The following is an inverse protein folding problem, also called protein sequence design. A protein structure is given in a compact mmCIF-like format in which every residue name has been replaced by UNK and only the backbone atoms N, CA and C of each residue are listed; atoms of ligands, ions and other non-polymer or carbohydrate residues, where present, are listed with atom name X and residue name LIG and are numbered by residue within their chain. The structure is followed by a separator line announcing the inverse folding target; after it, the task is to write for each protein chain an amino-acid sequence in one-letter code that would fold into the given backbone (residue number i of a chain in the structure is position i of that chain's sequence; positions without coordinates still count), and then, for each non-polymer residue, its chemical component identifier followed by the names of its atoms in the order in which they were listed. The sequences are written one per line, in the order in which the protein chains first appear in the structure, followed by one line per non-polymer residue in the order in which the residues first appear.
data_IF_555988507012
#
_entry.id   IF_555988507012
#
_cell.length_a   1.000
_cell.length_b   1.000
_cell.length_c   1.000
_cell.angle_alpha   90.00
_cell.angle_beta   90.00
_cell.angle_gamma   90.00
#
_symmetry.space_group_name_H-M   'P 1'
#
loop_
_entity.id
_entity.type
_entity.pdbx_description
1 polymer ?
#
# COMPACT_ATOMS: atom_id res chain seq x y z
N UNK A 1 59.49 -26.48 35.16
CA UNK A 1 58.60 -25.28 34.27
C UNK A 1 57.44 -25.90 34.53
N UNK A 2 56.90 -24.81 35.09
CA UNK A 2 54.70 -24.55 35.16
C UNK A 2 54.10 -25.86 36.09
N UNK A 3 53.38 -24.99 36.91
CA UNK A 3 52.38 -24.94 37.34
C UNK A 3 50.65 -25.80 37.01
N UNK A 4 50.14 -26.11 37.95
CA UNK A 4 48.95 -27.28 37.53
C UNK A 4 47.77 -26.54 37.18
N UNK A 5 46.60 -27.02 36.60
CA UNK A 5 45.77 -26.51 36.23
C UNK A 5 44.42 -27.16 37.72
N UNK A 6 43.18 -26.43 38.12
CA UNK A 6 41.99 -26.47 38.73
C UNK A 6 41.45 -25.47 39.30
N UNK A 7 40.13 -25.51 38.73
CA UNK A 7 39.65 -24.35 38.42
C UNK A 7 38.78 -24.47 40.33
N UNK A 8 37.80 -23.32 40.73
CA UNK A 8 37.34 -23.01 41.68
C UNK A 8 36.21 -22.14 41.69
N UNK A 9 35.25 -22.00 41.63
CA UNK A 9 34.22 -20.94 41.34
C UNK A 9 33.29 -20.44 42.45
N UNK A 10 33.31 -19.19 42.68
CA UNK A 10 32.85 -18.70 43.98
C UNK A 10 31.17 -17.52 43.93
N UNK A 11 30.23 -17.71 43.73
CA UNK A 11 29.17 -17.40 43.38
C UNK A 11 28.59 -16.01 44.73
N UNK A 12 28.15 -14.92 44.58
CA UNK A 12 27.49 -14.36 45.28
C UNK A 12 26.31 -13.40 44.46
N UNK A 13 25.03 -13.39 45.42
CA UNK A 13 24.02 -13.02 44.59
C UNK A 13 23.84 -11.43 45.28
N UNK A 14 22.75 -10.97 44.50
CA UNK A 14 22.11 -9.96 45.00
C UNK A 14 20.53 -10.27 45.02
N UNK A 15 20.01 -9.59 46.16
CA UNK A 15 18.30 -9.95 46.23
C UNK A 15 17.69 -8.26 46.16
N UNK A 16 16.58 -8.42 46.09
CA UNK A 16 15.49 -7.05 45.60
C UNK A 16 14.99 -6.45 46.88
N UNK A 17 14.15 -5.10 46.69
CA UNK A 17 13.05 -4.55 47.03
C UNK A 17 12.99 -3.55 46.41
N UNK A 18 11.44 -2.70 45.78
CA UNK A 18 10.14 -2.69 46.15
C UNK A 18 9.58 -1.63 45.93
N UNK A 19 8.47 -1.18 45.94
CA UNK A 19 7.30 -0.94 44.89
C UNK A 19 6.65 0.32 45.54
N UNK A 20 6.22 1.55 45.28
CA UNK A 20 4.46 0.99 44.47
C UNK A 20 4.04 2.58 43.80
N UNK A 21 3.35 2.56 43.01
CA UNK A 21 3.07 4.07 42.25
C UNK A 21 1.51 4.23 42.36
N UNK A 22 1.47 4.85 42.80
CA UNK A 22 0.07 5.96 42.57
C UNK A 22 -0.88 6.36 42.06
N UNK A 23 -1.90 5.70 41.33
CA UNK A 23 -2.81 7.23 40.69
C UNK A 23 -3.41 7.71 41.27
N UNK A 24 -3.36 9.22 40.92
CA UNK A 24 -4.26 9.99 40.90
C UNK A 24 -5.17 10.62 39.97
N UNK A 25 -6.48 10.80 40.25
CA UNK A 25 -7.15 11.23 39.05
C UNK A 25 -8.13 12.68 39.27
N UNK A 26 -8.89 13.03 37.82
CA UNK A 26 -9.04 14.79 37.71
C UNK A 26 -8.27 15.48 36.81
N UNK A 27 -8.76 16.04 35.70
CA UNK A 27 -9.96 15.92 35.30
C UNK A 27 -10.34 16.75 33.78
N UNK A 28 -11.25 16.57 33.42
CA UNK A 28 -11.90 17.62 31.95
C UNK A 28 -11.56 17.30 30.49
N UNK A 29 -12.81 16.85 30.08
CA UNK A 29 -13.27 17.11 28.51
C UNK A 29 -12.93 18.26 27.88
N UNK A 30 -12.82 17.71 26.84
CA UNK A 30 -12.95 19.10 25.97
C UNK A 30 -13.04 18.65 24.08
N UNK A 31 -13.58 17.78 23.47
CA UNK A 31 -13.47 17.39 22.29
C UNK A 31 -12.34 17.77 21.42
N UNK A 32 -11.50 17.61 20.73
CA UNK A 32 -10.89 17.60 19.62
C UNK A 32 -10.49 16.69 18.68
N UNK A 33 -10.29 17.13 17.25
CA UNK A 33 -10.39 16.11 16.04
C UNK A 33 -9.29 14.88 16.44
N UNK A 34 -9.72 14.08 15.60
CA UNK A 34 -8.97 12.59 16.03
C UNK A 34 -7.13 12.81 15.62
N UNK A 35 -6.62 12.49 16.47
CA UNK A 35 -5.31 12.17 16.05
C UNK A 35 -4.65 10.89 15.63
N UNK A 36 -5.08 10.55 14.58
CA UNK A 36 -4.78 9.17 14.45
C UNK A 36 -3.30 9.31 13.53
N UNK A 37 -2.27 8.84 13.61
CA UNK A 37 -1.11 8.43 13.37
C UNK A 37 -0.25 7.34 14.15
N UNK A 38 0.38 6.15 12.96
CA UNK A 38 0.79 4.82 13.37
C UNK A 38 1.65 4.35 12.54
N UNK A 39 2.85 3.89 13.43
CA UNK A 39 4.17 3.33 12.91
C UNK A 39 4.24 2.83 11.54
N UNK A 40 4.89 3.49 10.99
CA UNK A 40 5.90 2.88 9.52
C UNK A 40 6.34 4.40 9.28
N UNK A 41 5.84 5.43 9.24
CA UNK A 41 6.80 6.63 9.09
C UNK A 41 6.47 7.68 10.65
N UNK A 42 7.77 8.21 11.06
CA UNK A 42 7.93 9.30 12.41
C UNK A 42 6.98 10.56 11.99
N UNK A 43 6.32 10.78 12.71
CA UNK A 43 5.62 12.27 13.00
C UNK A 43 6.31 13.08 13.25
N UNK A 44 6.62 14.71 12.58
CA UNK A 44 7.44 15.62 12.86
C UNK A 44 6.31 16.32 13.86
N UNK A 45 7.01 16.75 15.02
CA UNK A 45 6.27 17.02 16.57
C UNK A 45 4.86 18.41 16.30
N UNK A 46 4.95 18.94 14.99
CA UNK A 46 4.06 20.29 14.72
C UNK A 46 3.07 19.64 13.46
N UNK A 47 1.61 19.71 13.27
CA UNK A 47 0.98 19.42 11.97
C UNK A 47 0.80 20.70 10.98
N UNK A 48 1.68 20.21 10.11
CA UNK A 48 1.02 21.30 8.68
C UNK A 48 -0.24 21.52 8.06
N UNK A 49 -0.15 23.20 7.87
CA UNK A 49 -1.54 23.61 8.14
C UNK A 49 -2.00 23.20 6.49
N UNK A 50 -3.20 23.00 6.45
CA UNK A 50 -4.22 23.05 5.05
C UNK A 50 -3.72 23.83 4.29
N UNK A 51 -3.45 24.08 2.71
CA UNK A 51 -3.58 25.01 1.99
C UNK A 51 -5.20 25.64 1.73
N UNK A 52 -4.95 26.89 1.71
CA UNK A 52 -6.18 27.35 1.54
C UNK A 52 -6.81 27.36 0.03
N UNK A 53 -8.29 26.81 -0.15
CA UNK A 53 -9.20 26.64 -1.28
C UNK A 53 -8.83 28.08 -2.25
N UNK A 54 -8.81 27.63 -3.18
CA UNK A 54 -8.81 28.69 -4.27
C UNK A 54 -10.20 28.82 -4.57
N UNK A 55 -10.55 30.13 -4.40
CA UNK A 55 -12.09 30.55 -4.74
C UNK A 55 -11.92 30.77 -6.86
N UNK A 56 -12.59 30.02 -6.98
CA UNK A 56 -13.08 29.87 -8.31
C UNK A 56 -13.90 31.40 -8.53
N UNK A 57 -14.14 32.09 -9.45
CA UNK A 57 -14.77 33.11 -9.88
C UNK A 57 -15.87 32.43 -10.74
N UNK A 58 -17.21 32.90 -11.06
CA UNK A 58 -18.26 32.42 -11.44
C UNK A 58 -19.21 34.09 -11.46
N UNK A 59 -19.50 34.32 -12.51
CA UNK A 59 -20.31 35.50 -13.08
C UNK A 59 -21.02 34.72 -13.84
N UNK A 60 -22.34 34.84 -13.86
CA UNK A 60 -23.67 34.75 -14.46
C UNK A 60 -24.68 35.31 -14.00
N UNK A 61 -25.46 36.80 -14.72
CA UNK A 61 -26.93 37.21 -14.11
C UNK A 61 -27.89 36.50 -14.53
N UNK A 62 -28.93 36.46 -13.65
CA UNK A 62 -30.52 37.07 -14.63
C UNK A 62 -31.12 36.72 -13.27
N UNK A 63 -32.33 37.89 -12.92
CA UNK A 63 -33.69 37.44 -12.89
C UNK A 63 -34.05 38.27 -11.41
N UNK A 64 -34.43 39.34 -11.23
CA UNK A 64 -35.40 39.93 -10.56
C UNK A 64 -36.87 40.36 -10.59
N UNK A 65 -37.58 39.65 -10.12
CA UNK A 65 -39.07 40.36 -10.03
C UNK A 65 -40.26 39.71 -9.38
N UNK A 66 -40.67 40.01 -8.42
CA UNK A 66 -41.87 39.11 -7.04
C UNK A 66 -42.97 38.80 -7.84
N UNK A 67 -43.79 38.03 -6.51
CA UNK A 67 -45.04 38.10 -5.60
C UNK A 67 -45.34 36.84 -5.71
N UNK A 68 -45.40 36.43 -4.01
CA UNK A 68 -47.04 37.15 -3.25
C UNK A 68 -47.75 36.08 -3.65
N UNK A 69 -48.13 35.40 -1.97
CA UNK A 69 -48.92 35.45 -0.98
C UNK A 69 -49.99 34.20 -1.28
N UNK A 70 -50.46 33.26 -0.55
CA UNK A 70 -51.33 32.99 0.36
C UNK A 70 -51.18 31.92 0.64
N UNK A 71 -51.58 31.26 2.32
CA UNK A 71 -51.37 30.28 3.32
C UNK A 71 -52.68 29.34 2.62
N UNK A 72 -52.65 28.86 3.87
CA UNK A 72 -52.55 26.79 4.11
C UNK A 72 -53.77 26.44 4.11
N UNK A 73 -53.73 25.04 4.20
CA UNK A 73 -54.98 24.14 4.58
C UNK A 73 -54.31 22.47 4.55
N UNK A 74 -53.77 22.02 5.89
CA UNK A 74 -53.93 21.27 6.72
C UNK A 74 -54.84 19.40 6.50
N UNK A 75 -53.84 18.76 6.86
CA UNK A 75 -54.83 17.66 7.85
C UNK A 75 -55.28 16.37 6.52
N UNK A 76 -54.23 15.12 6.36
CA UNK A 76 -54.84 14.38 7.87
C UNK A 76 -54.20 13.14 7.36
N UNK A 77 -53.51 12.67 8.72
CA UNK A 77 -53.08 11.25 8.88
C UNK A 77 -53.73 10.27 8.83
N UNK A 78 -53.79 9.10 9.54
CA UNK A 78 -52.62 7.67 9.26
C UNK A 78 -53.37 6.94 8.97
N UNK A 79 -52.01 5.71 9.04
CA UNK A 79 -52.35 4.12 9.13
C UNK A 79 -52.74 3.39 8.00
N UNK A 80 -52.33 1.93 7.88
CA UNK A 80 -51.59 1.25 8.76
C UNK A 80 -51.46 -0.30 7.95
N UNK A 81 -50.35 -1.27 8.67
CA UNK A 81 -49.69 -2.25 8.33
C UNK A 81 -50.68 -3.37 7.66
N UNK A 82 -49.59 -4.59 7.55
CA UNK A 82 -50.44 -6.07 7.44
C UNK A 82 -50.44 -6.28 6.07
N UNK A 83 -49.76 -7.19 5.49
CA UNK A 83 -49.19 -8.76 5.54
C UNK A 83 -50.49 -9.81 5.03
N UNK A 84 -50.43 -10.11 3.61
CA UNK A 84 -49.85 -11.75 3.79
C UNK A 84 -50.15 -12.35 2.18
N UNK A 85 -49.32 -13.26 1.94
CA UNK A 85 -49.06 -14.31 0.81
C UNK A 85 -50.69 -14.52 0.38
N UNK A 86 -50.60 -15.21 -0.84
CA UNK A 86 -50.26 -16.01 -1.43
C UNK A 86 -50.30 -16.39 -3.36
N UNK A 87 -49.51 -17.61 -3.61
CA UNK A 87 -49.36 -18.08 -4.92
C UNK A 87 -50.42 -18.02 -6.21
N UNK A 88 -50.11 -17.88 -7.16
CA UNK A 88 -50.72 -17.96 -8.39
C UNK A 88 -49.96 -18.53 -9.87
N UNK A 89 -50.22 -19.48 -9.89
CA UNK A 89 -49.89 -20.35 -11.46
C UNK A 89 -50.00 -19.84 -11.96
N UNK A 90 -49.39 -19.21 -13.53
CA UNK A 90 -49.68 -18.80 -15.12
C UNK A 90 -49.14 -19.07 -16.23
N UNK A 91 -49.66 -20.33 -16.78
CA UNK A 91 -49.18 -20.99 -17.98
C UNK A 91 -48.06 -19.78 -19.16
N UNK A 92 -47.59 -20.52 -19.56
CA UNK A 92 -47.02 -19.99 -20.63
C UNK A 92 -47.99 -19.62 -22.36
N UNK A 93 -47.85 -18.47 -23.02
CA UNK A 93 -48.46 -18.40 -24.23
C UNK A 93 -47.39 -19.30 -25.40
N UNK A 94 -47.66 -19.99 -26.03
CA UNK A 94 -47.01 -20.23 -27.36
C UNK A 94 -47.38 -19.18 -28.42
N UNK A 95 -45.63 -19.53 -29.25
CA UNK A 95 -44.75 -18.47 -30.06
C UNK A 95 -44.80 -19.13 -31.05
N UNK A 96 -44.93 -19.48 -32.30
CA UNK A 96 -44.96 -20.06 -33.33
C UNK A 96 -43.72 -19.66 -34.01
N UNK A 97 -42.95 -20.52 -34.73
CA UNK A 97 -41.54 -20.94 -35.23
C UNK A 97 -41.55 -20.27 -37.05
N UNK A 98 -40.81 -19.23 -36.48
CA UNK A 98 -40.47 -18.43 -38.43
C UNK A 98 -39.35 -19.47 -39.45
N UNK A 99 -40.24 -19.65 -40.41
CA UNK A 99 -39.82 -20.09 -41.45
C UNK A 99 -38.61 -19.27 -42.26
N UNK A 100 -37.43 -20.11 -42.38
CA UNK A 100 -36.18 -19.15 -43.64
C UNK A 100 -36.35 -19.48 -45.06
N UNK A 101 -36.72 -18.76 -45.39
CA UNK A 101 -36.31 -18.23 -46.91
C UNK A 101 -35.21 -18.55 -47.72
N UNK A 102 -34.89 -19.88 -48.68
CA UNK A 102 -33.76 -19.98 -49.42
C UNK A 102 -33.17 -18.98 -50.14
N UNK A 103 -32.42 -18.41 -49.86
CA UNK A 103 -31.53 -17.45 -51.28
C UNK A 103 -30.37 -17.88 -51.97
N UNK A 104 -30.15 -18.22 -52.95
CA UNK A 104 -29.31 -19.17 -53.68
C UNK A 104 -27.81 -18.01 -53.62
N UNK A 105 -26.71 -19.56 -53.60
CA UNK A 105 -25.03 -18.80 -53.59
C UNK A 105 -24.60 -18.16 -54.83
N UNK A 106 -23.69 -17.24 -54.49
CA UNK A 106 -22.53 -16.80 -54.44
C UNK A 106 -21.43 -17.25 -54.32
N UNK A 107 -20.07 -17.27 -55.25
CA UNK A 107 -19.08 -17.93 -55.24
C UNK A 107 -18.20 -17.71 -53.95
N UNK A 108 -17.79 -18.40 -53.08
CA UNK A 108 -16.33 -18.71 -52.05
C UNK A 108 -15.39 -18.32 -52.61
N UNK A 109 -14.67 -16.88 -52.33
CA UNK A 109 -12.80 -16.71 -52.62
C UNK A 109 -12.74 -17.27 -51.36
N UNK A 110 -11.29 -18.27 -51.44
CA UNK A 110 -10.80 -18.54 -50.49
C UNK A 110 -10.25 -17.07 -49.70
N UNK A 111 -10.63 -17.08 -48.63
CA UNK A 111 -10.36 -16.05 -47.71
C UNK A 111 -8.46 -16.47 -47.10
N UNK A 112 -7.83 -15.69 -47.48
CA UNK A 112 -6.54 -15.72 -47.24
C UNK A 112 -6.34 -16.15 -45.94
N UNK A 113 -5.25 -16.51 -45.24
CA UNK A 113 -4.71 -17.08 -43.95
C UNK A 113 -4.49 -15.86 -43.02
N UNK A 114 -5.07 -14.72 -42.34
CA UNK A 114 -4.83 -14.37 -41.89
C UNK A 114 -3.56 -14.73 -40.89
N UNK A 115 -2.39 -14.06 -41.34
CA UNK A 115 -1.32 -14.47 -40.29
C UNK A 115 -1.51 -13.98 -38.97
N UNK A 116 -0.88 -14.76 -38.05
CA UNK A 116 -1.22 -14.19 -36.56
C UNK A 116 -0.65 -12.65 -36.38
N UNK A 117 -1.18 -11.91 -35.75
CA UNK A 117 -0.17 -11.04 -35.27
C UNK A 117 0.84 -10.67 -35.03
N UNK A 118 2.34 -10.14 -35.53
CA UNK A 118 3.39 -10.24 -34.62
C UNK A 118 3.53 -10.06 -33.28
N UNK A 119 4.02 -10.69 -32.94
CA UNK A 119 4.18 -10.02 -31.74
C UNK A 119 5.05 -8.83 -31.43
N UNK A 120 4.25 -7.72 -31.49
CA UNK A 120 5.61 -6.50 -31.71
C UNK A 120 5.94 -6.47 -30.10
N UNK A 121 6.71 -6.88 -29.66
CA UNK A 121 7.51 -6.78 -28.93
C UNK A 121 7.68 -5.09 -28.66
N UNK A 122 6.88 -4.68 -27.81
CA UNK A 122 6.90 -3.24 -27.34
C UNK A 122 7.80 -2.91 -26.26
N UNK A 123 8.87 -2.03 -26.97
CA UNK A 123 9.44 -1.39 -26.14
C UNK A 123 9.61 -1.12 -25.08
N UNK A 124 10.00 -1.37 -23.86
CA UNK A 124 10.12 -1.31 -22.81
C UNK A 124 9.38 0.30 -22.17
N UNK A 125 8.14 0.69 -21.99
CA UNK A 125 8.12 1.98 -21.58
C UNK A 125 9.24 2.75 -21.21
N UNK A 126 9.47 4.07 -21.74
CA UNK A 126 11.00 5.01 -22.08
C UNK A 126 11.17 4.93 -20.33
N UNK A 127 10.25 4.94 -19.39
CA UNK A 127 10.44 4.97 -18.08
C UNK A 127 11.40 3.76 -17.56
N UNK A 128 11.26 2.87 -18.21
CA UNK A 128 12.43 1.94 -18.05
C UNK A 128 13.51 2.17 -18.54
N UNK A 129 13.95 3.29 -19.23
CA UNK A 129 15.23 3.29 -20.29
C UNK A 129 16.20 4.09 -19.65
N UNK A 130 15.19 5.69 -18.83
CA UNK A 130 15.90 6.67 -18.19
C UNK A 130 17.19 5.83 -16.83
N UNK A 131 18.51 6.61 -16.95
CA UNK A 131 19.43 6.30 -16.08
C UNK A 131 18.95 6.30 -14.68
N UNK A 132 19.70 4.80 -13.66
CA UNK A 132 19.82 5.34 -12.64
C UNK A 132 20.22 6.50 -11.93
N UNK A 133 19.82 7.37 -10.91
CA UNK A 133 20.47 8.11 -10.11
C UNK A 133 21.52 7.29 -9.17
N UNK A 134 22.50 7.83 -8.73
CA UNK A 134 23.17 7.11 -7.49
C UNK A 134 22.68 7.23 -5.95
N UNK A 135 22.77 6.74 -5.05
CA UNK A 135 22.36 6.82 -3.68
C UNK A 135 23.19 8.51 -3.43
N UNK A 136 22.70 8.89 -2.98
CA UNK A 136 22.86 10.28 -2.35
C UNK A 136 22.62 10.71 -1.04
N UNK A 137 21.62 9.92 -0.31
CA UNK A 137 20.65 10.03 0.95
C UNK A 137 21.81 10.09 2.47
N UNK A 138 21.30 11.30 2.72
CA UNK A 138 22.04 10.95 4.48
C UNK A 138 20.99 10.03 5.45
N UNK A 139 21.54 9.80 6.33
CA UNK A 139 20.47 9.42 7.67
C UNK A 139 20.91 9.92 9.11
N UNK A 140 20.24 9.77 9.91
CA UNK A 140 20.46 10.57 10.88
C UNK A 140 20.65 9.86 11.92
N UNK A 141 20.92 7.99 11.96
CA UNK A 141 20.95 6.73 12.76
C UNK A 141 21.20 6.02 11.84
N UNK A 142 22.50 6.31 11.05
CA UNK A 142 22.97 5.01 10.28
C UNK A 142 23.20 4.12 11.02
N UNK A 143 23.22 2.71 10.77
CA UNK A 143 23.78 1.36 11.20
C UNK A 143 24.70 1.02 10.43
N UNK A 144 25.53 0.40 11.08
CA UNK A 144 26.92 0.04 9.78
C UNK A 144 26.28 -1.75 10.03
N UNK A 145 25.92 -1.96 8.72
CA UNK A 145 25.95 -3.35 8.11
C UNK A 145 27.25 -4.12 7.98
N UNK A 146 28.24 -3.32 7.98
CA UNK A 146 29.44 -3.89 7.11
C UNK A 146 29.29 -4.00 5.66
N UNK A 147 29.92 -5.49 5.26
CA UNK A 147 29.60 -6.04 4.24
C UNK A 147 28.66 -6.20 3.26
N UNK A 148 27.64 -6.40 4.17
CA UNK A 148 25.92 -6.10 3.80
C UNK A 148 25.72 -4.66 3.71
N UNK A 149 26.27 -3.86 3.56
CA UNK A 149 25.69 -2.36 3.30
C UNK A 149 24.99 -2.01 2.27
N UNK A 150 23.58 -1.69 2.15
CA UNK A 150 22.89 -1.35 1.53
C UNK A 150 23.55 -0.53 0.72
N UNK A 151 24.44 0.45 0.93
CA UNK A 151 24.34 1.52 0.08
C UNK A 151 25.46 0.64 -0.93
N UNK A 152 26.00 -0.58 -1.25
CA UNK A 152 26.24 -1.45 -2.27
C UNK A 152 25.42 -2.20 -3.47
N UNK A 153 24.27 -1.35 -3.10
CA UNK A 153 23.02 -1.94 -3.60
C UNK A 153 22.46 -1.08 -4.58
N UNK A 154 22.55 -1.31 -5.99
CA UNK A 154 22.70 -0.36 -7.13
C UNK A 154 21.32 0.95 -6.96
N UNK A 155 19.73 0.30 -6.79
CA UNK A 155 18.36 0.89 -6.65
C UNK A 155 18.05 1.34 -5.81
N UNK A 156 18.45 2.41 -5.04
CA UNK A 156 17.67 3.41 -3.73
C UNK A 156 16.53 3.59 -4.20
N UNK A 157 15.28 3.55 -2.68
CA UNK A 157 14.25 4.42 -3.37
C UNK A 157 13.41 4.98 -1.74
N UNK A 158 12.19 5.33 -1.58
CA UNK A 158 11.52 5.71 -0.70
C UNK A 158 10.39 5.00 -0.46
N UNK A 159 9.95 4.82 0.73
CA UNK A 159 8.59 5.03 0.92
C UNK A 159 8.06 6.51 1.73
N UNK A 160 6.80 6.80 1.42
CA UNK A 160 6.19 8.28 1.92
C UNK A 160 4.27 8.08 2.00
N UNK A 161 4.04 8.60 2.96
CA UNK A 161 2.70 8.96 3.36
C UNK A 161 2.38 10.52 3.54
N UNK A 162 1.16 10.75 4.09
CA UNK A 162 0.99 11.84 4.65
C UNK A 162 2.30 12.74 5.44
N UNK A 163 2.78 11.44 6.26
CA UNK A 163 3.49 12.40 7.08
C UNK A 163 4.70 12.92 6.94
N UNK A 164 4.94 12.73 5.76
CA UNK A 164 6.34 13.24 4.75
C UNK A 164 5.91 14.61 4.18
N UNK A 165 4.63 14.91 4.71
CA UNK A 165 3.86 16.42 4.11
C UNK A 165 4.89 16.94 2.45
N UNK A 166 4.82 17.81 2.42
CA UNK A 166 5.24 18.64 1.36
C UNK A 166 6.59 17.80 -0.14
N UNK A 167 6.36 17.08 -0.66
CA UNK A 167 7.78 16.37 -0.93
C UNK A 167 7.87 16.91 -2.08
N UNK A 168 8.99 17.28 -1.83
CA UNK A 168 9.99 18.03 -3.37
C UNK A 168 10.91 16.47 -3.91
N UNK A 169 9.67 16.05 -4.98
CA UNK A 169 10.36 14.63 -5.85
C UNK A 169 11.44 14.92 -6.97
N UNK A 170 11.55 16.05 -7.31
CA UNK A 170 12.64 16.22 -8.26
C UNK A 170 14.00 16.13 -7.29
N UNK A 171 14.46 17.08 -6.11
CA UNK A 171 15.56 16.69 -5.21
C UNK A 171 15.45 14.87 -4.72
N UNK A 172 14.40 14.64 -4.38
CA UNK A 172 14.08 13.16 -4.34
C UNK A 172 15.11 12.19 -5.43
N UNK A 173 14.49 12.29 -6.76
CA UNK A 173 15.38 11.95 -7.60
C UNK A 173 16.79 12.09 -7.89
N UNK A 174 16.98 13.69 -7.70
CA UNK A 174 18.29 13.76 -8.05
C UNK A 174 19.59 13.38 -6.39
N UNK A 175 18.68 12.58 -5.65
CA UNK A 175 19.60 12.44 -4.82
C UNK A 175 19.40 10.87 -4.55
N UNK A 176 19.35 9.82 -5.65
CA UNK A 176 19.24 8.68 -5.78
C UNK A 176 17.56 8.12 -5.54
N UNK A 177 16.50 8.66 -5.12
CA UNK A 177 15.33 7.73 -5.39
C UNK A 177 15.49 7.62 -6.90
N UNK A 178 15.13 6.31 -6.98
CA UNK A 178 14.90 5.64 -8.28
C UNK A 178 13.75 5.17 -8.31
N UNK A 179 12.76 4.68 -7.12
CA UNK A 179 11.47 4.17 -7.10
C UNK A 179 10.84 5.00 -5.43
N UNK A 180 9.61 4.83 -5.93
CA UNK A 180 8.74 5.15 -4.20
C UNK A 180 7.70 4.51 -4.02
N UNK A 181 7.42 3.91 -3.30
CA UNK A 181 6.20 3.27 -2.47
C UNK A 181 5.39 4.67 -1.60
N UNK A 182 4.18 4.74 -2.02
CA UNK A 182 2.97 5.82 -1.38
C UNK A 182 2.15 5.06 -1.07
N UNK A 183 1.64 5.66 0.45
CA UNK A 183 0.16 5.26 0.64
C UNK A 183 -0.85 5.59 0.27
N UNK A 184 -1.76 4.69 -0.36
CA UNK A 184 -2.66 4.78 -0.55
C UNK A 184 -3.67 4.76 0.48
N UNK A 185 -4.14 3.45 0.83
CA UNK A 185 -5.29 3.22 1.51
C UNK A 185 -4.60 2.89 2.91
N UNK A 186 -5.59 2.78 4.02
CA UNK A 186 -5.40 1.86 5.51
C UNK A 186 -7.18 1.97 5.26
N UNK A 187 -7.03 0.37 6.09
CA UNK A 187 -8.45 -0.10 6.38
C UNK A 187 -9.54 0.11 5.40
N UNK A 188 -11.02 0.37 5.60
CA UNK A 188 -11.94 0.33 4.51
C UNK A 188 -12.37 1.48 4.06
N UNK A 189 -11.92 2.44 4.32
CA UNK A 189 -12.61 3.87 4.55
C UNK A 189 -11.64 5.11 4.45
N UNK A 190 -10.04 4.76 4.71
CA UNK A 190 -8.87 5.47 4.76
C UNK A 190 -8.72 5.86 3.80
N UNK A 191 -8.24 6.95 2.85
CA UNK A 191 -7.46 7.53 1.80
C UNK A 191 -6.60 8.19 2.83
N UNK A 192 -5.14 7.89 1.99
CA UNK A 192 -4.40 8.88 2.61
C UNK A 192 -4.14 10.57 1.60
N UNK A 193 -4.44 11.54 1.89
CA UNK A 193 -5.06 12.59 1.43
C UNK A 193 -3.66 13.31 0.73
N UNK A 194 -2.55 12.18 0.67
CA UNK A 194 -1.08 12.99 -0.23
C UNK A 194 -1.29 12.26 -0.58
N UNK A 195 -1.90 11.10 -1.23
CA UNK A 195 -1.60 9.86 -2.15
C UNK A 195 -1.70 10.19 -3.78
N UNK A 196 -2.78 10.84 -4.20
CA UNK A 196 -2.65 11.15 -5.13
C UNK A 196 -1.73 12.58 -5.91
N UNK A 197 -1.71 13.61 -5.21
CA UNK A 197 -0.77 14.41 -5.49
C UNK A 197 0.60 13.77 -5.49
N UNK A 198 0.96 13.11 -4.60
CA UNK A 198 2.54 12.18 -4.51
C UNK A 198 2.85 11.31 -5.86
N UNK A 199 1.32 10.65 -6.03
CA UNK A 199 1.89 9.70 -7.31
C UNK A 199 1.46 10.63 -8.20
N UNK A 200 1.08 11.40 -8.73
CA UNK A 200 1.18 12.25 -9.59
C UNK A 200 2.67 12.97 -10.43
N UNK A 201 3.16 13.56 -9.32
CA UNK A 201 4.47 14.36 -8.70
C UNK A 201 5.76 13.20 -8.75
N UNK A 202 5.32 11.90 -8.46
CA UNK A 202 6.46 11.14 -8.30
C UNK A 202 7.11 10.39 -9.74
N UNK A 203 5.50 10.38 -10.16
CA UNK A 203 6.03 10.17 -12.13
C UNK A 203 6.24 11.15 -12.80
N UNK A 204 6.39 12.69 -12.07
CA UNK A 204 6.60 13.89 -13.22
C UNK A 204 8.10 14.00 -12.92
N UNK A 205 8.43 13.39 -12.10
CA UNK A 205 10.54 13.58 -11.65
C UNK A 205 10.72 11.98 -12.09
N UNK A 206 10.04 11.39 -13.12
CA UNK A 206 10.79 10.14 -13.34
C UNK A 206 11.12 8.76 -12.41
N UNK A 207 9.94 9.20 -11.23
CA UNK A 207 10.34 8.04 -9.87
C UNK A 207 9.41 6.54 -10.43
N UNK A 208 9.96 5.32 -10.74
CA UNK A 208 8.54 4.11 -10.95
C UNK A 208 8.27 4.35 -9.56
N UNK A 209 6.79 4.26 -9.15
CA UNK A 209 6.13 4.10 -8.35
C UNK A 209 5.02 3.07 -8.43
N UNK A 210 4.66 2.58 -6.68
CA UNK A 210 4.10 1.44 -6.32
C UNK A 210 2.81 2.54 -5.36
N UNK A 211 2.22 1.94 -5.20
CA UNK A 211 0.64 2.17 -3.95
C UNK A 211 0.89 0.69 -3.04
N UNK A 212 0.41 1.45 -1.57
CA UNK A 212 0.88 0.32 -0.81
C UNK A 212 -0.50 0.72 0.52
N UNK A 213 -1.26 -0.54 0.79
CA UNK A 213 -2.54 -0.25 2.10
C UNK A 213 -1.94 -1.00 3.08
N UNK A 214 -1.81 -0.37 3.71
CA UNK A 214 -2.21 -0.69 5.35
C UNK A 214 -2.43 -1.22 5.98
N UNK A 215 -2.43 -2.70 6.19
CA UNK A 215 -3.87 -3.69 6.14
C UNK A 215 -4.71 -3.25 8.12
N UNK A 216 -5.90 -3.30 8.14
CA UNK A 216 -6.28 -3.22 9.33
C UNK A 216 -7.18 -4.66 9.87
N UNK A 217 -6.83 -4.83 10.98
CA UNK A 217 -7.41 -6.09 11.03
C UNK A 217 -8.91 -6.66 11.82
N UNK A 218 -9.43 -5.62 11.87
CA UNK A 218 -10.79 -5.25 12.29
C UNK A 218 -11.44 -5.46 10.98
N UNK A 219 -10.92 -5.31 10.14
CA UNK A 219 -11.75 -5.00 8.26
C UNK A 219 -11.91 -5.99 8.15
N UNK A 220 -13.08 -6.41 7.40
CA UNK A 220 -12.78 -7.77 6.11
C UNK A 220 -11.65 -7.58 5.09
N UNK A 221 -10.98 -8.44 4.84
CA UNK A 221 -10.13 -8.66 3.54
C UNK A 221 -10.75 -8.26 2.24
N UNK A 222 -11.90 -8.30 2.00
CA UNK A 222 -12.74 -8.03 0.50
C UNK A 222 -13.03 -6.40 0.96
N UNK A 223 -13.36 -6.13 1.70
CA UNK A 223 -13.73 -4.66 1.60
C UNK A 223 -12.36 -3.68 1.76
N UNK A 224 -11.47 -4.06 2.32
CA UNK A 224 -10.11 -3.10 2.31
C UNK A 224 -9.17 -3.53 0.73
N UNK A 225 -9.86 -4.79 0.44
CA UNK A 225 -9.09 -4.92 -0.97
C UNK A 225 -9.76 -4.16 -2.36
N UNK A 226 -11.30 -3.94 -2.32
CA UNK A 226 -12.10 -3.32 -2.86
C UNK A 226 -12.21 -1.36 -2.87
N UNK A 227 -11.44 -1.48 -1.21
CA UNK A 227 -11.08 0.11 -1.11
C UNK A 227 -9.82 0.77 -1.53
N UNK A 228 -8.62 -0.18 -1.67
CA UNK A 228 -7.65 -0.22 -2.37
C UNK A 228 -7.97 0.31 -3.81
N UNK A 229 -8.02 -1.31 -4.55
CA UNK A 229 -8.76 -0.70 -6.31
C UNK A 229 -9.86 0.60 -7.08
N UNK A 230 -10.22 0.88 -5.92
CA UNK A 230 -11.39 2.26 -6.07
C UNK A 230 -10.26 3.31 -6.18
N UNK A 231 -9.55 3.52 -5.01
CA UNK A 231 -8.68 4.33 -4.79
C UNK A 231 -7.42 4.47 -5.64
N UNK A 232 -6.61 3.60 -5.89
CA UNK A 232 -5.21 3.21 -7.03
C UNK A 232 -5.57 2.75 -8.31
N UNK A 233 -5.51 3.69 -8.97
CA UNK A 233 -5.34 4.09 -10.78
C UNK A 233 -4.42 3.07 -11.43
N UNK A 234 -5.15 1.28 -12.02
CA UNK A 234 -4.55 0.93 -12.93
C UNK A 234 -3.56 1.84 -13.93
N UNK A 235 -2.62 1.62 -14.32
CA UNK A 235 -1.46 2.55 -14.92
C UNK A 235 -0.85 1.95 -15.32
N UNK A 236 -0.17 1.34 -16.56
CA UNK A 236 0.97 0.98 -16.95
C UNK A 236 2.36 1.48 -16.41
N UNK A 237 3.20 0.51 -16.10
CA UNK A 237 4.36 1.11 -15.40
C UNK A 237 4.31 1.16 -14.15
N UNK A 238 3.32 1.35 -13.40
CA UNK A 238 3.05 1.30 -11.95
C UNK A 238 4.03 -0.32 -11.75
N UNK A 239 4.68 0.15 -10.60
CA UNK A 239 5.19 -1.30 -9.78
C UNK A 239 3.91 -1.62 -8.81
N UNK A 240 4.26 -3.17 -8.62
CA UNK A 240 2.99 -3.56 -8.10
C UNK A 240 2.46 -3.51 -6.75
N UNK A 241 1.35 -3.89 -6.62
CA UNK A 241 0.78 -2.90 -5.36
C UNK A 241 1.04 -3.79 -3.80
N UNK A 242 1.37 -2.90 -2.78
CA UNK A 242 1.85 -3.41 -1.41
C UNK A 242 0.66 -3.85 -0.74
N UNK A 243 0.58 -5.09 0.05
CA UNK A 243 -0.09 -5.13 1.34
C UNK A 243 1.23 -4.83 2.48
N UNK A 244 0.80 -3.80 2.95
CA UNK A 244 1.63 -3.34 4.32
C UNK A 244 0.92 -4.18 6.21
N UNK A 245 1.23 -5.42 6.23
CA UNK A 245 1.19 -6.19 7.91
C UNK A 245 1.71 -6.28 8.49
N UNK A 246 1.57 -5.39 9.87
CA UNK A 246 2.45 -5.15 11.03
C UNK A 246 0.84 -4.99 12.04
N UNK A 247 1.65 -5.40 12.94
CA UNK A 247 1.40 -4.33 14.80
C UNK A 247 1.45 -3.63 14.69
N UNK A 248 0.12 -3.10 14.70
CA UNK A 248 -0.11 -1.58 14.78
C UNK A 248 -0.10 -1.21 16.34
N UNK A 249 0.96 -0.83 17.15
CA UNK A 249 0.19 -0.35 18.36
C UNK A 249 -0.42 0.45 19.24
N UNK A 250 -0.57 1.62 17.96
CA UNK A 250 -1.10 2.94 18.14
C UNK A 250 -2.64 2.72 17.48
N UNK A 251 -2.71 1.57 16.77
CA UNK A 251 -4.65 1.72 15.92
C UNK A 251 -5.05 1.58 16.83
N UNK A 252 -6.89 1.85 16.46
CA UNK A 252 -7.54 1.91 17.23
C UNK A 252 -7.80 0.32 17.36
N UNK A 253 -7.77 -0.33 16.57
CA UNK A 253 -8.09 -2.00 16.43
C UNK A 253 -6.92 -2.66 17.20
N UNK A 254 -6.90 -3.22 18.12
CA UNK A 254 -6.20 -4.00 19.03
C UNK A 254 -6.50 -5.31 19.00
N UNK A 255 -7.04 -5.82 18.11
CA UNK A 255 -7.08 -7.47 17.71
C UNK A 255 -5.87 -7.77 16.86
N UNK A 256 -5.64 -9.03 17.47
CA UNK A 256 -4.90 -9.94 17.23
C UNK A 256 -5.28 -11.36 16.84
N UNK A 257 -5.90 -11.63 15.37
CA UNK A 257 -6.52 -12.89 15.09
C UNK A 257 -5.30 -13.60 14.80
N UNK A 258 -6.18 -14.95 14.92
CA UNK A 258 -4.92 -16.17 14.97
C UNK A 258 -3.96 -16.43 13.78
N UNK A 259 -3.22 -16.97 13.57
CA UNK A 259 -2.22 -16.74 12.53
C UNK A 259 -3.04 -17.65 11.55
N UNK A 260 -3.87 -18.40 11.70
CA UNK A 260 -3.76 -18.99 10.00
C UNK A 260 -5.75 -17.95 9.79
N UNK A 261 -5.97 -17.42 10.50
CA UNK A 261 -7.36 -16.25 9.94
C UNK A 261 -6.22 -15.07 9.17
N UNK A 262 -5.03 -14.28 9.87
CA UNK A 262 -4.42 -13.63 9.17
C UNK A 262 -3.74 -14.16 7.92
N UNK A 263 -3.19 -14.98 8.09
CA UNK A 263 -2.89 -15.95 6.51
C UNK A 263 -4.31 -16.37 5.50
N UNK A 264 -5.20 -16.14 5.72
CA UNK A 264 -6.36 -16.57 5.14
C UNK A 264 -6.67 -15.01 4.71
N UNK A 265 -6.97 -13.92 5.81
CA UNK A 265 -7.57 -12.45 5.25
C UNK A 265 -6.24 -11.95 4.50
N UNK A 266 -4.93 -12.31 4.60
CA UNK A 266 -3.47 -11.72 3.48
C UNK A 266 -4.21 -12.25 2.16
N UNK A 267 -3.97 -13.74 2.10
CA UNK A 267 -4.68 -14.15 0.90
C UNK A 267 -5.64 -13.73 0.00
N UNK A 268 -6.69 -13.72 0.91
CA UNK A 268 -8.10 -13.15 0.38
C UNK A 268 -7.91 -11.62 -0.38
N UNK A 269 -6.98 -10.88 -0.03
CA UNK A 269 -6.81 -9.51 -0.29
C UNK A 269 -5.42 -9.34 -1.51
N UNK A 270 -4.57 -10.26 -1.31
CA UNK A 270 -3.71 -10.47 -2.05
C UNK A 270 -4.23 -10.96 -3.71
N UNK A 271 -5.23 -11.64 -3.49
CA UNK A 271 -5.80 -12.10 -4.87
C UNK A 271 -6.45 -11.18 -5.57
N UNK A 272 -7.24 -10.29 -4.33
CA UNK A 272 -8.17 -9.47 -5.28
C UNK A 272 -7.24 -8.44 -6.18
N UNK A 273 -6.36 -8.34 -5.38
CA UNK A 273 -5.38 -7.30 -5.83
C UNK A 273 -4.42 -7.96 -7.13
N UNK A 274 -4.31 -9.04 -7.38
CA UNK A 274 -3.48 -9.78 -8.27
C UNK A 274 -4.69 -9.61 -9.62
N UNK A 275 -5.74 -10.05 -9.73
CA UNK A 275 -6.71 -9.88 -10.81
C UNK A 275 -7.07 -8.91 -11.00
N UNK A 276 -7.16 -7.90 -10.28
CA UNK A 276 -7.38 -6.21 -10.79
C UNK A 276 -6.15 -6.07 -11.17
N UNK A 277 -4.63 -5.65 -10.80
CA UNK A 277 -3.75 -4.88 -11.41
C UNK A 277 -3.26 -6.01 -12.14
N UNK A 278 -2.92 -7.22 -12.32
CA UNK A 278 -2.34 -8.23 -13.01
C UNK A 278 -0.93 -8.09 -12.79
N UNK A 279 -0.52 -7.74 -11.66
CA UNK A 279 0.68 -8.21 -11.16
C UNK A 279 0.66 -8.32 -9.54
N UNK A 280 1.76 -9.93 -9.09
CA UNK A 280 1.59 -10.34 -7.90
C UNK A 280 1.93 -8.95 -6.70
N UNK A 281 0.78 -8.82 -5.72
CA UNK A 281 1.06 -7.82 -5.07
C UNK A 281 2.38 -8.15 -4.47
N UNK A 282 3.21 -7.40 -3.43
CA UNK A 282 4.25 -7.22 -3.00
C UNK A 282 3.80 -7.25 -1.44
N UNK A 283 4.34 -8.10 -0.22
CA UNK A 283 3.97 -8.06 1.11
C UNK A 283 5.46 -7.41 2.04
N UNK A 284 4.52 -6.07 2.36
CA UNK A 284 5.68 -5.92 3.64
C UNK A 284 5.36 -6.06 4.53
N UNK A 285 6.39 -5.93 5.69
CA UNK A 285 6.18 -6.25 7.65
C UNK A 285 7.31 -6.14 8.13
N UNK A 286 6.63 -5.93 9.48
CA UNK A 286 7.90 -5.73 10.58
C UNK A 286 8.41 -7.12 11.13
N UNK A 287 9.65 -7.11 11.61
CA UNK A 287 9.79 -8.62 12.23
C UNK A 287 9.47 -9.01 13.19
N UNK A 288 8.75 -8.36 13.81
CA UNK A 288 7.43 -9.26 15.02
C UNK A 288 6.90 -9.71 14.56
N UNK A 289 6.24 -9.16 13.56
CA UNK A 289 4.56 -9.80 12.55
C UNK A 289 5.23 -10.85 11.98
N UNK A 290 6.45 -10.40 11.40
CA UNK A 290 6.98 -11.75 9.96
C UNK A 290 7.08 -13.01 11.60
N UNK A 291 7.97 -13.06 12.51
CA UNK A 291 7.59 -14.11 13.21
C UNK A 291 6.92 -14.65 13.56
N UNK A 292 6.04 -14.18 13.76
CA UNK A 292 4.45 -14.56 14.92
C UNK A 292 3.63 -15.15 13.92
N UNK A 293 3.53 -14.52 12.13
CA UNK A 293 2.97 -14.92 11.69
C UNK A 293 3.52 -15.42 9.79
N UNK A 294 4.58 -15.19 9.78
CA UNK A 294 4.75 -15.38 8.30
C UNK A 294 5.93 -16.07 8.15
N UNK A 295 6.89 -16.68 8.76
CA UNK A 295 7.30 -17.82 8.86
C UNK A 295 7.49 -18.78 8.09
N UNK A 296 7.90 -19.22 6.69
CA UNK A 296 7.25 -20.47 5.89
C UNK A 296 6.21 -19.90 4.96
N UNK A 297 5.76 -19.00 4.88
CA UNK A 297 4.28 -19.00 4.51
C UNK A 297 4.65 -17.74 3.16
N UNK A 298 4.14 -17.78 1.88
CA UNK A 298 4.09 -17.35 1.33
C UNK A 298 5.92 -16.53 0.31
N UNK A 299 6.00 -17.95 0.16
CA UNK A 299 7.75 -17.89 -0.24
C UNK A 299 7.38 -17.33 -1.50
N UNK A 300 6.47 -17.72 -2.40
CA UNK A 300 6.27 -17.56 -4.00
C UNK A 300 5.76 -16.18 -4.25
N UNK A 301 5.35 -15.23 -2.78
CA UNK A 301 5.53 -13.96 -2.70
C UNK A 301 6.21 -12.94 -3.08
N UNK A 302 6.79 -11.56 -3.57
CA UNK A 302 7.63 -10.91 -3.55
C UNK A 302 7.59 -10.39 -2.05
N UNK A 303 8.55 -10.33 -1.91
CA UNK A 303 8.55 -9.74 0.05
C UNK A 303 9.48 -8.46 -0.03
N UNK A 304 8.62 -7.57 1.13
CA UNK A 304 9.28 -6.39 1.61
C UNK A 304 9.77 -6.27 2.84
N UNK A 305 10.96 -6.48 3.09
CA UNK A 305 11.46 -6.72 4.94
C UNK A 305 11.62 -5.45 5.77
N UNK A 306 11.25 -5.00 6.65
CA UNK A 306 11.84 -3.61 7.60
C UNK A 306 12.91 -4.26 8.49
N UNK A 307 14.16 -4.09 8.12
CA UNK A 307 15.53 -4.28 9.16
C UNK A 307 16.56 -2.80 9.47
N UNK A 308 15.94 -2.46 10.27
CA UNK A 308 16.60 -1.01 10.64
C UNK A 308 17.88 -1.22 11.64
N UNK A 309 17.73 -2.43 12.10
CA UNK A 309 18.80 -2.48 13.94
C UNK A 309 19.86 -3.30 13.05
N UNK A 310 19.72 -4.42 12.45
CA UNK A 310 20.41 -5.54 11.96
C UNK A 310 20.15 -6.13 10.73
N UNK A 311 21.14 -7.04 10.22
CA UNK A 311 20.80 -7.11 8.40
C UNK A 311 19.83 -7.78 8.26
N UNK A 312 18.81 -8.11 7.15
CA UNK A 312 18.37 -9.28 6.80
C UNK A 312 18.62 -10.64 7.23
N UNK A 313 19.67 -10.97 6.38
CA UNK A 313 20.19 -12.32 6.94
C UNK A 313 20.56 -13.00 8.64
N UNK A 314 20.41 -11.74 9.60
CA UNK A 314 20.23 -11.86 11.00
C UNK A 314 18.28 -11.66 11.30
N UNK A 315 17.67 -11.16 10.41
CA UNK A 315 16.48 -11.07 11.35
C UNK A 315 14.95 -11.81 10.82
N UNK A 316 15.65 -12.47 9.13
CA UNK A 316 14.80 -13.20 8.49
C UNK A 316 15.81 -14.16 7.89
N UNK A 317 16.06 -15.68 8.57
CA UNK A 317 17.29 -15.93 8.10
C UNK A 317 16.37 -16.73 6.96
N UNK A 318 17.01 -17.18 5.61
CA UNK A 318 16.54 -18.00 4.76
C UNK A 318 15.45 -17.53 3.90
N UNK A 319 14.89 -16.22 4.46
CA UNK A 319 13.41 -15.10 3.75
C UNK A 319 14.53 -14.75 2.10
N UNK A 320 13.86 -14.91 1.13
CA UNK A 320 14.10 -14.36 -0.05
C UNK A 320 13.46 -12.83 0.31
N UNK A 321 14.31 -11.89 -0.05
CA UNK A 321 13.43 -10.66 -0.47
C UNK A 321 13.52 -9.55 -1.98
N UNK A 322 12.56 -8.81 -2.15
CA UNK A 322 13.28 -8.33 -3.25
C UNK A 322 13.07 -6.70 -2.78
N UNK A 323 12.69 -6.48 -1.38
CA UNK A 323 12.87 -4.65 -1.16
C UNK A 323 13.22 -4.98 0.38
N UNK A 324 14.39 -4.38 1.26
CA UNK A 324 14.88 -3.79 2.28
C UNK A 324 14.58 -2.66 2.65
N UNK A 325 13.44 -1.93 3.40
CA UNK A 325 13.67 -1.26 4.42
C UNK A 325 14.69 -0.72 5.28
N UNK A 326 15.46 0.26 4.94
CA UNK A 326 17.05 0.01 6.40
C UNK A 326 17.12 1.08 6.38
N UNK A 327 16.34 2.00 7.01
CA UNK A 327 16.02 3.17 7.75
C UNK A 327 14.92 3.56 7.58
N UNK A 328 14.80 3.99 8.62
CA UNK A 328 13.38 5.36 9.32
C UNK A 328 13.65 6.64 9.46
N UNK A 329 15.33 6.54 9.35
CA UNK A 329 15.62 8.03 9.98
C UNK A 329 16.60 8.61 9.01
N UNK A 330 15.96 8.15 7.15
CA UNK A 330 16.53 8.84 5.99
C UNK A 330 16.36 10.71 6.84
N UNK A 331 17.53 11.18 5.77
CA UNK A 331 17.45 12.48 5.50
C UNK A 331 17.48 12.89 4.02
N UNK A 332 16.48 14.20 3.50
CA UNK A 332 16.94 14.20 1.99
C UNK A 332 16.39 15.80 2.16
N UNK A 333 16.83 16.51 1.46
CA UNK A 333 16.77 17.94 1.03
C UNK A 333 15.06 17.71 0.47
N UNK A 334 14.60 17.22 -0.39
CA UNK A 334 13.26 16.70 -0.92
C UNK A 334 12.15 16.77 0.11
N UNK A 335 12.47 16.18 1.61
CA UNK A 335 11.43 16.00 2.64
C UNK A 335 11.90 17.06 3.70
N UNK A 336 10.95 17.60 4.57
CA UNK A 336 11.28 18.33 5.88
C UNK A 336 10.56 16.78 6.91
N UNK A 337 11.96 16.66 7.85
CA UNK A 337 12.11 15.76 8.32
C UNK A 337 12.77 14.29 7.76
N UNK A 338 12.44 13.11 8.71
CA UNK A 338 12.45 11.68 8.08
C UNK A 338 11.76 11.19 6.92
N UNK A 339 12.45 10.16 6.81
CA UNK A 339 12.37 9.71 5.17
C UNK A 339 12.46 7.84 5.60
N UNK A 340 11.65 7.20 5.30
CA UNK A 340 12.47 5.50 5.28
C UNK A 340 12.81 5.64 3.50
N UNK A 341 14.37 4.55 4.07
CA UNK A 341 15.10 4.41 2.95
C UNK A 341 14.88 2.87 2.43
N UNK A 342 14.76 2.73 1.30
CA UNK A 342 14.71 1.22 0.94
C UNK A 342 15.72 1.01 0.00
N UNK A 343 16.38 -0.80 -0.71
CA UNK A 343 17.00 -1.05 -1.55
C UNK A 343 16.19 -1.54 -2.18
N UNK A 344 16.37 -1.73 -3.49
CA UNK A 344 15.75 -3.63 -4.34
C UNK A 344 17.16 -3.92 -4.06
N UNK A 345 16.87 -5.01 -4.10
CA UNK A 345 17.67 -6.38 -4.28
C UNK A 345 17.86 -6.93 -5.39
N UNK A 346 19.46 -6.38 -5.99
CA UNK A 346 19.89 -6.59 -7.39
C UNK A 346 20.59 -5.76 -7.79
N UNK A 347 21.29 -5.99 -9.19
CA UNK A 347 21.85 -4.99 -10.13
C UNK A 347 20.78 -4.01 -10.37
N UNK A 348 20.89 -2.82 -11.67
CA UNK A 348 20.36 -2.39 -12.68
C UNK A 348 20.07 -2.99 -13.65
N UNK A 349 20.63 -4.30 -14.45
CA UNK A 349 19.74 -5.13 -15.14
C UNK A 349 18.31 -5.72 -14.54
N UNK A 350 18.70 -6.15 -13.41
CA UNK A 350 17.56 -7.21 -12.51
C UNK A 350 16.59 -6.25 -12.43
N UNK A 351 16.86 -4.94 -11.88
CA UNK A 351 15.82 -4.01 -11.57
C UNK A 351 15.41 -3.17 -13.00
N UNK A 352 15.92 -3.33 -14.16
CA UNK A 352 15.27 -2.66 -15.11
C UNK A 352 13.96 -4.24 -16.01
N UNK A 353 14.75 -5.71 -15.93
CA UNK A 353 13.86 -6.53 -16.25
C UNK A 353 12.40 -7.01 -15.23
N UNK A 354 12.94 -6.48 -14.11
CA UNK A 354 11.47 -6.99 -12.83
C UNK A 354 10.71 -6.23 -12.76
N UNK A 355 11.16 -4.40 -13.14
CA UNK A 355 10.38 -3.45 -13.22
C UNK A 355 9.60 -3.53 -13.90
N UNK A 356 10.48 -3.98 -15.85
CA UNK A 356 9.71 -4.11 -16.74
C UNK A 356 8.56 -4.73 -17.03
N UNK A 357 8.34 -6.01 -15.75
CA UNK A 357 7.39 -6.58 -16.31
C UNK A 357 8.18 -8.53 -16.75
N UNK A 358 9.26 -8.31 -16.80
CA UNK A 358 10.00 -9.45 -17.82
C UNK A 358 10.53 -10.79 -16.79
N UNK A 359 10.22 -10.63 -15.15
CA UNK A 359 10.59 -11.53 -14.53
C UNK A 359 9.96 -11.63 -13.79
N UNK A 360 9.31 -12.91 -13.07
CA UNK A 360 8.75 -13.23 -11.98
C UNK A 360 9.93 -12.84 -10.73
N UNK A 361 9.15 -13.18 -9.28
CA UNK A 361 9.65 -12.87 -8.30
C UNK A 361 11.01 -14.06 -8.02
N UNK A 362 10.80 -15.26 -8.12
CA UNK A 362 11.37 -16.24 -8.41
C UNK A 362 12.61 -16.40 -9.16
N UNK A 363 12.98 -15.81 -9.85
CA UNK A 363 13.94 -15.03 -10.57
C UNK A 363 15.15 -13.90 -10.31
N UNK A 364 14.19 -13.20 -9.21
CA UNK A 364 15.35 -11.89 -8.79
C UNK A 364 16.26 -13.44 -7.56
N UNK A 365 17.24 -13.70 -7.83
CA UNK A 365 18.07 -14.39 -6.96
C UNK A 365 19.49 -13.61 -7.46
#
# INVERSE_FOLDING_TARGET
MRIPGVVSFLIASLCLAGCSSTAGVDALDLQKPSNETTSSVIRPPAPIAAAPAARGNRAARAGLAPMSDNGPGEKTRPFGLAEEEETGVFAAPDVPDPQVPDVGGLPVEPAALVSPPKLLTRAAPAMLAGPLTRYGFRDAKPINFGKGSPRRLAVHGVDVSRWQGNVNWDKLRAQGANFAYIKATDGGDHLDPMFMKNWRSADAAGLKRGAYHFFYWCRTAGEQADWFIRNVPRVEGALPPVIDVEWNGESSCKRRPSREKVLEKMQVFMDKLERHYGQRPIIYTAPDFYRDNLRGEFLDYPFWLRAVAQHPSKVYPGRKWLFWQYSGSGLSHGVTGRIDLNVFHGDERQWRAWAGGRQTVADAN
#
